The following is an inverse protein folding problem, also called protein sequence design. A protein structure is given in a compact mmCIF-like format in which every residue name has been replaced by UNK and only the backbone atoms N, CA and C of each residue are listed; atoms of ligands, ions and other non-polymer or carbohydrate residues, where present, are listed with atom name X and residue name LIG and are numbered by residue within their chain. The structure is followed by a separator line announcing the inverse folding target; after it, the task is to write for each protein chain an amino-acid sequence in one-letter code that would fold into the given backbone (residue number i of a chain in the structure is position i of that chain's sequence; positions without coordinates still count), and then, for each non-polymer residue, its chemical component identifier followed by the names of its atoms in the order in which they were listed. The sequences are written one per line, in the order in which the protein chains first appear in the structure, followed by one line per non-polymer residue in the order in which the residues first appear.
data_IF_260023096041
#
_entry.id   IF_260023096041
#
_cell.length_a   1.000
_cell.length_b   1.000
_cell.length_c   1.000
_cell.angle_alpha   90.00
_cell.angle_beta   90.00
_cell.angle_gamma   90.00
#
_symmetry.space_group_name_H-M   'P 1'
#
loop_
_entity.id
_entity.type
_entity.pdbx_description
1 polymer ?
#
# COMPACT_ATOMS: atom_id res chain seq x y z
N UNK A 1 -24.35 10.60 -2.12
CA UNK A 1 -23.07 10.46 -1.55
C UNK A 1 -22.11 9.43 -2.11
N UNK A 2 -20.93 9.24 -1.62
CA UNK A 2 -19.79 8.46 -2.20
C UNK A 2 -19.59 7.68 -0.74
N UNK A 3 -19.87 6.69 -1.02
CA UNK A 3 -19.28 5.96 0.40
C UNK A 3 -17.68 5.40 0.30
N UNK A 4 -16.72 5.60 1.10
CA UNK A 4 -15.56 5.56 1.39
C UNK A 4 -15.22 4.25 1.74
N UNK A 5 -14.39 3.36 1.01
CA UNK A 5 -14.04 1.72 1.22
C UNK A 5 -12.82 1.54 2.62
N UNK A 6 -11.98 2.66 2.48
CA UNK A 6 -10.80 2.72 3.16
C UNK A 6 -10.55 4.25 3.68
N UNK A 7 -10.19 4.41 5.08
CA UNK A 7 -9.78 5.31 5.44
C UNK A 7 -8.11 5.83 5.15
N UNK A 8 -7.73 6.27 4.55
CA UNK A 8 -6.27 7.27 4.54
C UNK A 8 -5.98 7.39 6.48
N UNK A 9 -4.63 7.33 6.71
CA UNK A 9 -4.00 7.85 8.05
C UNK A 9 -4.58 8.15 9.06
N UNK A 10 -4.38 6.83 10.44
CA UNK A 10 -4.40 6.80 11.61
C UNK A 10 -3.55 5.77 12.55
N UNK A 11 -2.44 5.36 11.52
CA UNK A 11 -1.62 3.67 11.85
C UNK A 11 -2.73 3.05 11.29
N UNK A 12 -3.41 3.18 10.23
CA UNK A 12 -3.93 2.22 10.01
C UNK A 12 -3.41 0.97 9.04
N UNK A 13 -4.52 0.07 9.08
CA UNK A 13 -3.78 -1.09 7.87
C UNK A 13 -4.26 -0.17 6.29
N UNK A 14 -3.45 -0.31 5.35
CA UNK A 14 -3.84 0.13 4.30
C UNK A 14 -3.28 -0.94 2.92
N UNK A 15 -3.28 -2.00 3.83
CA UNK A 15 -3.11 -3.11 2.63
C UNK A 15 -3.81 -3.49 1.25
N UNK A 16 -5.31 -3.28 1.49
CA UNK A 16 -6.59 -3.10 1.11
C UNK A 16 -6.64 -2.19 -0.36
N UNK A 17 -6.22 -0.87 0.18
CA UNK A 17 -6.03 0.14 -1.11
C UNK A 17 -4.82 -0.18 -1.57
N UNK A 18 -4.06 -0.58 -1.31
CA UNK A 18 -2.96 -0.81 -2.33
C UNK A 18 -3.08 -2.16 -3.08
N UNK A 19 -3.64 -2.88 -2.57
CA UNK A 19 -3.96 -4.26 -3.57
C UNK A 19 -4.92 -4.17 -4.79
N UNK A 20 -5.99 -3.16 -4.42
CA UNK A 20 -6.67 -2.76 -5.34
C UNK A 20 -5.80 -1.51 -6.26
N UNK A 21 -4.83 -0.83 -5.87
CA UNK A 21 -4.03 -0.08 -6.60
C UNK A 21 -2.93 -0.99 -7.15
N UNK A 22 -3.31 -2.50 -7.45
CA UNK A 22 -1.95 -3.51 -8.03
C UNK A 22 -0.79 -3.41 -7.33
N UNK A 23 -0.63 -2.91 -6.27
CA UNK A 23 0.76 -3.30 -5.94
C UNK A 23 1.27 -4.93 -4.92
N UNK A 24 -0.25 -6.11 -5.35
CA UNK A 24 0.39 -7.14 -4.96
C UNK A 24 0.37 -7.90 -6.61
N UNK A 25 0.15 -7.47 -7.68
CA UNK A 25 0.63 -7.82 -8.84
C UNK A 25 1.83 -8.67 -9.18
N UNK A 26 1.60 -9.75 -9.68
CA UNK A 26 2.70 -10.48 -10.09
C UNK A 26 3.36 -10.51 -11.24
N UNK A 27 3.14 -8.96 -11.88
CA UNK A 27 3.81 -7.96 -12.87
C UNK A 27 5.00 -7.71 -11.97
N UNK A 28 5.15 -7.03 -10.89
CA UNK A 28 5.69 -6.43 -10.18
C UNK A 28 7.15 -7.45 -9.89
N UNK A 29 7.09 -8.78 -9.48
CA UNK A 29 8.06 -9.44 -9.64
C UNK A 29 8.13 -9.85 -8.26
N UNK A 30 7.80 -9.05 -7.32
CA UNK A 30 7.25 -9.38 -5.93
C UNK A 30 6.47 -9.83 -5.22
N UNK A 31 5.55 -10.34 -5.76
CA UNK A 31 4.01 -10.29 -5.21
C UNK A 31 3.25 -9.41 -4.37
N UNK A 32 3.47 -9.99 -2.64
CA UNK A 32 2.82 -9.35 -1.99
C UNK A 32 3.81 -8.86 -0.88
N UNK A 33 4.58 -8.62 -1.19
CA UNK A 33 5.97 -7.76 -0.93
C UNK A 33 6.00 -6.48 -0.16
N UNK A 34 5.26 -5.62 -1.56
CA UNK A 34 4.88 -4.61 -1.49
C UNK A 34 3.46 -3.63 -0.90
N UNK A 35 2.87 -4.70 -0.24
CA UNK A 35 2.40 -4.29 0.88
C UNK A 35 2.21 -3.90 2.57
N UNK A 36 3.41 -4.55 2.64
CA UNK A 36 4.16 -4.30 3.43
C UNK A 36 4.33 -2.74 3.84
N UNK A 37 4.66 -1.71 2.95
CA UNK A 37 4.78 -0.49 2.93
C UNK A 37 3.62 0.05 3.30
N UNK A 38 2.29 -0.55 2.64
CA UNK A 38 0.66 -0.05 2.95
C UNK A 38 0.47 -0.16 4.57
N UNK A 39 1.51 -0.68 5.26
CA UNK A 39 0.74 -1.05 6.80
C UNK A 39 2.28 -1.36 7.55
N UNK A 40 3.36 0.03 7.79
CA UNK A 40 4.26 -0.08 7.36
C UNK A 40 4.32 0.19 9.71
N UNK A 41 3.27 0.33 10.22
CA UNK A 41 3.64 0.22 11.98
C UNK A 41 3.06 -1.22 12.22
N UNK A 42 2.05 -2.03 11.48
CA UNK A 42 1.45 -3.24 11.86
C UNK A 42 2.86 -4.55 11.29
N UNK A 43 3.48 -3.81 10.24
CA UNK A 43 4.72 -4.78 9.86
C UNK A 43 5.62 -5.06 10.09
N UNK A 44 6.05 -3.26 11.45
CA UNK A 44 7.54 -3.38 11.87
C UNK A 44 8.66 -3.47 11.43
N UNK A 45 8.63 -2.61 10.08
CA UNK A 45 9.66 -2.21 9.30
C UNK A 45 11.10 -1.60 9.35
N UNK A 46 11.90 -2.49 10.09
CA UNK A 46 13.51 -1.95 10.60
C UNK A 46 14.16 -2.13 9.38
N UNK A 47 14.15 -2.88 8.05
CA UNK A 47 15.25 -2.89 7.02
C UNK A 47 14.70 -2.73 5.89
N UNK A 48 15.09 -2.37 4.75
CA UNK A 48 14.99 -2.14 3.41
C UNK A 48 15.48 -2.89 2.90
N UNK A 49 15.16 -4.13 1.97
CA UNK A 49 16.03 -5.30 1.49
C UNK A 49 15.89 -4.58 -0.75
N UNK A 50 17.06 -4.72 -1.31
CA UNK A 50 17.24 -4.49 -2.84
C UNK A 50 15.61 -4.84 -3.45
N UNK A 51 14.89 -6.13 -2.94
CA UNK A 51 13.60 -6.71 -3.40
C UNK A 51 12.88 -5.46 -2.79
N UNK A 52 12.96 -4.85 -2.36
CA UNK A 52 11.64 -3.45 -2.24
C UNK A 52 11.99 -2.13 -2.82
N UNK A 53 13.05 -2.54 -3.38
CA UNK A 53 13.51 -0.80 -4.70
C UNK A 53 12.14 -1.09 -5.70
N UNK A 54 11.62 -2.16 -5.86
CA UNK A 54 10.35 -2.20 -7.15
C UNK A 54 9.25 -1.92 -6.56
N UNK A 55 8.98 -1.54 -5.10
CA UNK A 55 7.38 -1.16 -4.24
C UNK A 55 8.16 0.14 -4.08
N UNK A 56 9.25 0.70 -4.06
CA UNK A 56 9.37 2.12 -4.34
C UNK A 56 9.49 2.92 -5.40
N UNK A 57 9.59 2.36 -6.51
CA UNK A 57 9.03 2.72 -7.68
C UNK A 57 7.73 3.44 -8.02
N UNK A 58 6.45 2.34 -6.95
CA UNK A 58 5.20 3.00 -6.60
C UNK A 58 4.81 4.27 -5.45
N UNK A 59 5.76 4.80 -5.08
CA UNK A 59 6.19 5.50 -3.84
C UNK A 59 4.87 6.34 -4.06
N UNK A 60 4.15 7.04 -4.76
CA UNK A 60 2.92 7.44 -5.12
C UNK A 60 1.73 6.54 -5.06
N UNK A 61 1.72 5.40 -4.91
CA UNK A 61 0.29 4.94 -4.68
C UNK A 61 0.55 4.33 -3.36
N UNK A 62 1.86 4.27 -2.88
CA UNK A 62 1.40 4.01 -1.40
C UNK A 62 1.57 5.54 -0.36
N UNK A 63 2.20 6.27 -0.90
CA UNK A 63 1.61 7.85 -0.18
C UNK A 63 0.08 8.32 -0.63
N UNK A 64 -0.63 7.66 -2.01
CA UNK A 64 -1.47 8.24 -2.17
C UNK A 64 -2.93 7.16 -0.93
N UNK A 65 -2.35 5.70 -1.05
CA UNK A 65 -2.88 5.37 0.49
C UNK A 65 -2.57 5.54 1.45
N UNK A 66 -1.62 6.34 1.83
CA UNK A 66 -1.20 6.56 2.92
C UNK A 66 -2.19 8.34 3.47
N UNK A 67 -2.55 9.12 2.31
CA UNK A 67 -3.20 10.07 2.63
C UNK A 67 -4.77 9.74 2.26
N UNK A 68 -5.17 9.23 1.17
CA UNK A 68 -6.38 9.19 1.05
C UNK A 68 -7.31 7.87 0.83
N UNK A 69 -8.12 8.26 0.85
CA UNK A 69 -9.26 7.02 1.06
C UNK A 69 -9.73 6.44 -0.20
N UNK A 70 -10.44 5.29 -0.70
CA UNK A 70 -10.93 4.71 -1.35
C UNK A 70 -12.37 4.81 -1.52
N UNK A 71 -12.87 5.90 -3.02
CA UNK A 71 -14.17 5.75 -2.91
C UNK A 71 -14.60 4.11 -3.63
N UNK A 72 -15.71 3.40 -2.74
CA UNK A 72 -16.28 2.94 -3.79
C UNK A 72 -17.29 3.34 -4.77
N UNK A 73 -17.18 3.10 -5.46
CA UNK A 73 -18.11 2.85 -6.88
C UNK A 73 -19.77 3.00 -6.98
#
# INVERSE_FOLDING_TARGET
MSTVLYCASQNQDNRKCCEHLNLSDQKLGVGNRCLRFCDPAGEGISSIARTDVTCLFNWNVLMYCHHSGIKAE
#
